data_IF_854925712817
#
_entry.id   IF_854925712817
#
_cell.length_a   1.000
_cell.length_b   1.000
_cell.length_c   1.000
_cell.angle_alpha   90.00
_cell.angle_beta   90.00
_cell.angle_gamma   90.00
#
_symmetry.space_group_name_H-M   'P 1'
#
loop_
_entity.id
_entity.type
_entity.pdbx_description
1 polymer ?
#
# COMPACT_ATOMS: atom_id res chain seq x y z
N UNK A 1 -7.58 4.87 14.89
CA UNK A 1 -6.78 5.85 14.50
C UNK A 1 -5.55 5.92 15.18
N UNK A 2 -4.31 5.82 14.68
CA UNK A 2 -3.24 5.67 15.95
C UNK A 2 -2.74 6.89 14.90
N UNK A 3 -1.80 8.07 15.88
CA UNK A 3 -0.80 8.43 15.82
C UNK A 3 0.55 8.86 16.43
N UNK A 4 1.68 9.02 15.46
CA UNK A 4 3.43 8.73 16.15
C UNK A 4 4.09 9.92 15.76
N UNK A 5 4.89 10.31 16.15
CA UNK A 5 6.09 11.31 15.69
C UNK A 5 6.76 10.38 14.40
N UNK A 6 6.82 8.79 14.32
CA UNK A 6 7.77 8.57 13.50
C UNK A 6 7.44 7.23 13.25
N UNK A 7 7.21 6.19 11.86
CA UNK A 7 6.34 5.25 11.36
C UNK A 7 7.60 4.43 12.01
N UNK A 8 8.35 4.17 13.09
CA UNK A 8 8.98 3.24 13.28
C UNK A 8 8.57 1.44 13.43
N UNK A 9 9.33 1.03 13.44
CA UNK A 9 9.11 -0.85 13.65
C UNK A 9 8.26 -0.68 15.23
N UNK A 10 8.86 -0.27 15.96
CA UNK A 10 8.12 0.10 17.35
C UNK A 10 6.72 0.55 17.40
N UNK A 11 6.24 1.68 16.83
CA UNK A 11 5.41 2.15 16.49
C UNK A 11 4.39 1.27 15.81
N UNK A 12 4.48 0.29 14.79
CA UNK A 12 3.74 -0.22 14.00
C UNK A 12 3.61 -1.81 14.70
N UNK A 13 4.30 -2.20 16.09
CA UNK A 13 4.48 -2.98 16.99
C UNK A 13 2.83 -2.85 17.49
N UNK A 14 3.07 -0.92 18.15
CA UNK A 14 2.18 -0.58 19.18
C UNK A 14 0.25 -1.08 18.77
N UNK A 15 0.34 -0.46 16.89
CA UNK A 15 -1.07 -0.22 16.03
C UNK A 15 -0.81 -1.87 16.40
N UNK A 16 -0.38 -3.10 16.04
CA UNK A 16 -0.46 -4.11 15.75
C UNK A 16 -1.44 -4.84 17.12
N UNK A 17 -0.68 -4.57 18.24
CA UNK A 17 -0.89 -4.57 19.35
C UNK A 17 -2.39 -4.49 19.51
N UNK A 18 -2.14 -3.46 19.63
CA UNK A 18 -3.74 -2.28 19.26
C UNK A 18 -5.28 -3.39 19.08
N UNK A 19 -4.76 -3.28 17.48
CA UNK A 19 -5.30 -4.26 17.31
C UNK A 19 -5.78 -5.62 17.38
N UNK A 20 -4.82 -6.29 18.01
CA UNK A 20 -5.19 -7.51 18.62
C UNK A 20 -6.13 -7.00 20.01
N UNK A 21 -5.68 -6.33 21.15
CA UNK A 21 -6.47 -6.02 21.82
C UNK A 21 -7.99 -5.36 21.69
N UNK A 22 -8.52 -5.17 19.89
CA UNK A 22 -9.52 -4.65 19.50
C UNK A 22 -10.48 -5.89 19.28
N UNK A 23 -9.63 -6.77 19.31
CA UNK A 23 -10.39 -8.76 19.10
C UNK A 23 -10.13 -8.61 17.35
N UNK A 24 -8.90 -7.91 16.53
CA UNK A 24 -8.40 -8.53 15.52
C UNK A 24 -8.16 -9.88 15.79
N UNK A 25 -8.57 -10.89 15.33
CA UNK A 25 -7.97 -12.23 15.51
C UNK A 25 -7.04 -12.64 13.96
N UNK A 26 -7.46 -11.82 13.06
CA UNK A 26 -6.91 -12.58 11.57
C UNK A 26 -6.76 -11.34 10.67
N UNK A 27 -5.55 -11.24 9.74
CA UNK A 27 -6.02 -10.36 8.89
C UNK A 27 -5.13 -11.24 7.68
N UNK A 28 -6.54 -10.73 6.67
CA UNK A 28 -6.38 -11.66 5.28
C UNK A 28 -4.80 -11.31 4.49
N UNK A 29 -5.34 -9.78 4.25
CA UNK A 29 -3.93 -9.52 3.47
C UNK A 29 -3.25 -7.69 3.96
N UNK A 30 -2.25 -7.72 3.92
CA UNK A 30 -1.46 -6.43 4.31
C UNK A 30 -1.04 -5.74 3.10
N UNK A 31 -1.81 -4.50 2.84
CA UNK A 31 -0.89 -3.20 1.83
C UNK A 31 0.04 -2.64 2.33
N UNK A 32 1.42 -2.78 1.98
CA UNK A 32 2.47 -2.06 1.76
C UNK A 32 3.24 -1.38 1.40
N UNK A 33 3.89 0.17 2.05
CA UNK A 33 4.47 0.32 0.89
C UNK A 33 5.82 0.44 0.95
N UNK A 34 6.91 -1.26 0.73
CA UNK A 34 7.73 -1.50 0.78
C UNK A 34 8.66 -1.05 2.20
N UNK A 35 8.21 -0.58 3.37
CA UNK A 35 8.75 -0.39 4.28
C UNK A 35 9.71 -1.60 5.12
N UNK A 36 10.86 -1.01 5.23
CA UNK A 36 11.99 -2.06 5.35
C UNK A 36 11.53 -2.56 6.77
N UNK A 37 11.88 -4.03 7.18
CA UNK A 37 11.35 -4.38 8.57
C UNK A 37 9.97 -4.73 8.72
N UNK A 38 8.84 -3.82 7.96
CA UNK A 38 7.35 -3.82 8.23
C UNK A 38 6.60 -5.30 8.19
N UNK A 39 7.34 -5.79 7.19
CA UNK A 39 6.79 -7.16 6.50
C UNK A 39 6.72 -8.24 7.42
N UNK A 40 8.42 -8.29 8.40
CA UNK A 40 8.52 -9.26 9.28
C UNK A 40 7.87 -8.98 10.42
N UNK A 41 7.68 -7.38 10.95
CA UNK A 41 6.92 -7.26 11.79
C UNK A 41 5.43 -7.38 11.74
N UNK A 42 4.55 -7.82 10.56
CA UNK A 42 3.46 -8.11 10.28
C UNK A 42 3.58 -10.03 10.69
N UNK A 43 4.11 -10.73 10.27
CA UNK A 43 4.45 -12.09 10.17
C UNK A 43 4.54 -12.47 11.58
N UNK A 44 5.31 -11.37 12.62
CA UNK A 44 5.30 -11.91 14.10
C UNK A 44 4.81 -11.74 14.77
N UNK A 45 2.69 -11.70 14.27
CA UNK A 45 1.73 -11.11 15.01
C UNK A 45 0.45 -12.01 14.19
N UNK A 46 0.63 -11.92 12.52
CA UNK A 46 -0.24 -12.51 12.10
C UNK A 46 0.28 -13.75 11.49
N UNK A 47 1.36 -14.15 11.26
CA UNK A 47 1.73 -15.24 10.76
C UNK A 47 0.96 -15.42 9.03
N UNK A 48 -0.04 -16.00 9.12
CA UNK A 48 -1.21 -15.99 8.28
C UNK A 48 -1.82 -14.97 7.10
N UNK A 49 -1.28 -13.60 7.03
CA UNK A 49 -1.52 -12.35 6.50
C UNK A 49 -0.44 -12.85 5.49
N UNK A 50 -1.15 -12.50 4.41
CA UNK A 50 -0.73 -12.38 2.99
C UNK A 50 -0.11 -10.99 2.62
N UNK A 51 1.06 -10.83 2.57
CA UNK A 51 1.60 -9.35 2.58
C UNK A 51 2.03 -8.98 0.89
N UNK A 52 1.44 -7.89 0.52
CA UNK A 52 1.27 -6.53 -0.53
C UNK A 52 1.65 -5.50 -0.58
N UNK A 53 3.13 -5.62 -1.39
CA UNK A 53 3.79 -4.50 -1.55
C UNK A 53 2.64 -3.42 -2.60
N UNK A 54 2.87 -2.38 -2.56
CA UNK A 54 2.14 -1.09 -2.90
C UNK A 54 2.27 -1.19 -4.77
N UNK A 55 2.37 -1.42 -5.54
CA UNK A 55 2.48 -1.30 -6.75
C UNK A 55 2.68 0.08 -7.50
N UNK A 56 2.12 1.14 -7.07
CA UNK A 56 2.03 2.82 -7.34
C UNK A 56 3.38 2.78 -6.37
N UNK A 57 3.77 2.40 -5.38
CA UNK A 57 4.97 2.89 -5.01
C UNK A 57 6.38 2.17 -5.27
N UNK A 58 6.14 1.12 -6.15
CA UNK A 58 7.49 0.20 -6.94
C UNK A 58 7.29 1.07 -8.48
N UNK A 59 6.41 1.53 -8.76
CA UNK A 59 6.34 2.07 -10.03
C UNK A 59 6.82 3.82 -10.08
N UNK A 60 6.72 4.26 -9.00
CA UNK A 60 6.73 5.82 -8.44
C UNK A 60 8.60 5.18 -8.35
N UNK A 61 9.26 4.37 -7.72
CA UNK A 61 10.73 3.54 -7.38
C UNK A 61 10.81 3.46 -8.79
N UNK A 62 10.61 2.86 -9.49
CA UNK A 62 11.41 2.42 -10.82
C UNK A 62 11.03 3.87 -11.88
N UNK A 63 10.48 5.24 -12.00
CA UNK A 63 10.53 6.71 -12.55
C UNK A 63 11.32 7.17 -11.85
N UNK A 64 11.74 7.40 -11.04
CA UNK A 64 12.69 8.02 -10.01
C UNK A 64 14.02 8.83 -10.83
N UNK A 65 14.69 7.83 -11.35
CA UNK A 65 16.00 7.96 -12.52
C UNK A 65 15.91 7.53 -13.96
N UNK A 66 14.73 7.62 -14.43
CA UNK A 66 14.71 7.60 -15.51
C UNK A 66 14.43 8.64 -16.41
N UNK A 67 15.34 9.03 -17.51
CA UNK A 67 15.14 9.81 -18.61
C UNK A 67 13.74 10.00 -18.63
N UNK A 68 13.16 11.85 -18.65
CA UNK A 68 11.59 12.16 -19.05
C UNK A 68 11.18 11.43 -20.26
N UNK A 69 11.93 11.61 -21.66
CA UNK A 69 12.13 10.66 -22.82
C UNK A 69 11.64 9.37 -22.78
N UNK A 70 11.81 8.83 -21.99
CA UNK A 70 11.84 7.31 -22.07
C UNK A 70 10.51 7.43 -20.72
N UNK A 71 10.44 8.19 -20.01
CA UNK A 71 9.80 7.82 -18.86
C UNK A 71 8.28 7.02 -19.33
N UNK A 72 7.91 7.85 -20.52
CA UNK A 72 6.35 7.27 -20.64
C UNK A 72 6.13 5.58 -21.44
N UNK A 73 7.05 5.71 -22.02
CA UNK A 73 7.28 5.04 -22.90
C UNK A 73 7.10 3.45 -21.60
N UNK A 74 8.30 3.84 -21.07
CA UNK A 74 9.01 2.08 -19.56
C UNK A 74 7.89 2.49 -18.72
N UNK A 75 7.06 3.13 -18.28
CA UNK A 75 5.77 3.08 -17.69
C UNK A 75 4.39 2.47 -18.28
N UNK A 76 4.52 2.30 -19.97
CA UNK A 76 3.41 2.11 -20.52
C UNK A 76 3.67 0.34 -20.67
N UNK A 77 5.81 0.04 -20.60
CA UNK A 77 5.85 -1.63 -20.63
C UNK A 77 5.75 -2.43 -19.09
N UNK A 78 5.88 -1.63 -18.14
CA UNK A 78 5.60 -1.83 -16.88
C UNK A 78 4.04 -2.13 -16.62
N UNK A 79 3.20 -1.23 -17.09
CA UNK A 79 1.87 -1.84 -17.45
C UNK A 79 1.63 -2.98 -17.22
N UNK A 80 2.01 -3.34 -18.40
CA UNK A 80 2.07 -4.48 -19.29
C UNK A 80 1.91 -5.93 -18.07
N UNK A 81 2.88 -5.27 -17.18
CA UNK A 81 3.37 -6.42 -16.09
C UNK A 81 2.41 -6.36 -14.68
N UNK A 82 1.70 -5.22 -14.41
CA UNK A 82 0.79 -5.46 -12.68
C UNK A 82 -0.34 -5.46 -13.42
N UNK A 83 -0.63 -5.25 -15.16
CA UNK A 83 -2.19 -5.71 -15.61
C UNK A 83 -2.33 -7.03 -16.68
N UNK A 84 -1.30 -7.94 -16.20
CA UNK A 84 -1.81 -9.18 -16.90
C UNK A 84 -2.80 -9.49 -16.05
N UNK A 85 -3.19 -10.87 -16.90
CA UNK A 85 -4.38 -11.94 -16.66
C UNK A 85 -3.89 -12.46 -15.48
N UNK A 86 -2.60 -13.02 -15.47
CA UNK A 86 -2.05 -13.99 -14.20
C UNK A 86 -0.48 -13.70 -13.98
N UNK A 87 -0.01 -14.72 -13.30
CA UNK A 87 1.69 -14.55 -12.54
C UNK A 87 2.58 -14.67 -13.93
N UNK A 88 1.95 -15.87 -14.33
CA UNK A 88 3.06 -16.24 -15.51
C UNK A 88 2.99 -15.02 -16.70
N UNK A 89 1.55 -14.50 -17.43
CA UNK A 89 1.55 -13.37 -18.25
C UNK A 89 2.93 -12.30 -17.24
N UNK A 90 2.49 -11.79 -16.42
CA UNK A 90 3.46 -10.94 -15.80
C UNK A 90 4.81 -11.27 -15.84
N UNK A 91 5.71 -12.07 -15.53
CA UNK A 91 6.74 -12.54 -15.46
C UNK A 91 7.14 -12.77 -17.39
N UNK A 92 6.39 -13.05 -17.57
CA UNK A 92 6.88 -12.51 -19.85
C UNK A 92 6.55 -11.33 -19.90
N UNK A 93 6.22 -10.63 -19.24
CA UNK A 93 6.11 -9.04 -19.39
C UNK A 93 7.31 -8.34 -18.91
N UNK A 94 7.59 -9.12 -17.84
CA UNK A 94 8.30 -8.00 -17.16
C UNK A 94 10.11 -9.16 -17.92
N UNK A 95 9.97 -9.82 -18.45
CA UNK A 95 11.21 -10.78 -19.50
C UNK A 95 11.54 -9.39 -20.25
N UNK A 96 10.39 -9.50 -21.39
CA UNK A 96 10.29 -8.51 -22.36
C UNK A 96 10.31 -7.10 -22.06
N UNK A 97 9.95 -6.38 -20.81
CA UNK A 97 10.50 -5.36 -20.34
C UNK A 97 11.97 -4.94 -19.95
N UNK A 98 12.83 -6.20 -19.76
CA UNK A 98 14.38 -6.56 -19.10
C UNK A 98 15.20 -6.10 -20.56
N UNK A 99 14.51 -6.91 -21.54
CA UNK A 99 15.14 -7.05 -23.05
C UNK A 99 15.39 -5.84 -23.62
N UNK A 100 13.89 -4.65 -23.45
CA UNK A 100 13.87 -3.53 -23.84
C UNK A 100 15.03 -2.51 -22.73
N UNK A 101 14.87 -2.64 -21.55
CA UNK A 101 15.01 -1.57 -20.97
C UNK A 101 16.38 -1.62 -20.15
N UNK A 102 17.16 -3.03 -20.08
CA UNK A 102 18.36 -3.11 -18.66
C UNK A 102 19.38 -2.58 -19.36
N UNK A 103 19.80 -2.74 -20.97
CA UNK A 103 20.60 -1.76 -21.53
C UNK A 103 20.71 -0.51 -20.30
N UNK A 104 19.92 0.18 -20.54
CA UNK A 104 19.74 1.63 -20.05
C UNK A 104 19.32 1.89 -18.67
N UNK A 105 18.65 0.83 -17.98
CA UNK A 105 18.04 0.63 -16.41
C UNK A 105 18.14 -0.76 -16.21
N UNK A 106 19.08 -1.05 -15.57
CA UNK A 106 19.15 -2.98 -15.29
C UNK A 106 18.70 -3.00 -13.64
N UNK A 107 18.57 -2.07 -13.20
CA UNK A 107 18.11 -2.02 -11.74
C UNK A 107 16.37 -1.73 -11.64
N UNK A 108 15.92 -1.53 -12.67
CA UNK A 108 14.22 -1.40 -12.18
C UNK A 108 14.00 -2.75 -12.60
N UNK A 109 14.52 -3.64 -13.80
CA UNK A 109 13.87 -5.17 -13.74
C UNK A 109 14.42 -5.84 -12.62
N UNK A 110 15.67 -5.48 -12.16
CA UNK A 110 16.28 -6.47 -10.24
C UNK A 110 15.15 -6.05 -9.66
N UNK A 111 14.83 -4.88 -9.76
CA UNK A 111 14.38 -4.34 -8.26
C UNK A 111 12.73 -4.98 -8.27
N UNK A 112 12.03 -5.24 -9.00
CA UNK A 112 11.19 -5.85 -9.57
C UNK A 112 11.35 -7.07 -9.25
N UNK A 113 12.10 -7.94 -9.72
CA UNK A 113 12.30 -9.27 -9.15
C UNK A 113 12.35 -9.83 -7.90
N UNK A 114 13.46 -8.89 -7.38
CA UNK A 114 13.80 -8.81 -5.97
C UNK A 114 12.73 -8.59 -5.03
N UNK A 115 11.57 -7.99 -5.08
CA UNK A 115 10.37 -7.55 -4.46
C UNK A 115 9.15 -8.80 -5.30
N UNK A 116 9.52 -9.91 -5.75
CA UNK A 116 8.26 -10.01 -7.07
C UNK A 116 7.18 -11.21 -5.75
N UNK A 117 7.85 -12.04 -4.83
CA UNK A 117 7.70 -12.64 -3.92
C UNK A 117 6.06 -11.63 -3.42
N UNK A 118 5.92 -10.22 -2.81
CA UNK A 118 5.18 -9.46 -2.48
C UNK A 118 4.53 -8.32 -3.18
N UNK A 119 4.83 -8.51 -4.35
CA UNK A 119 4.49 -7.94 -5.89
C UNK A 119 3.52 -8.71 -6.56
N UNK A 120 3.35 -9.58 -6.45
CA UNK A 120 2.58 -10.79 -7.55
C UNK A 120 1.42 -11.34 -6.18
N UNK A 121 1.48 -10.97 -5.28
CA UNK A 121 0.54 -11.55 -4.11
C UNK A 121 -1.39 -11.18 -4.27
N UNK A 122 -1.23 -10.44 -5.28
CA UNK A 122 -2.70 -9.86 -5.31
C UNK A 122 -3.18 -10.64 -6.40
N UNK A 123 -2.38 -11.15 -7.14
CA UNK A 123 -2.92 -12.70 -8.57
C UNK A 123 -3.49 -13.54 -8.00
N UNK A 124 -3.23 -13.75 -6.65
CA UNK A 124 -3.88 -15.11 -5.59
C UNK A 124 -5.46 -14.60 -5.64
N UNK A 125 -5.25 -13.37 -6.00
CA UNK A 125 -7.11 -13.06 -5.92
C UNK A 125 -8.16 -12.76 -7.09
N UNK A 126 -9.22 -12.86 -6.85
CA UNK A 126 -10.50 -12.37 -7.92
C UNK A 126 -10.10 -10.69 -8.69
N UNK A 127 -9.68 -11.29 -10.31
CA UNK A 127 -9.62 -10.23 -11.38
C UNK A 127 -10.25 -8.68 -9.98
N UNK A 128 -11.73 -9.00 -9.86
CA UNK A 128 -12.15 -7.83 -9.67
C UNK A 128 -11.85 -6.94 -8.00
N UNK A 129 -11.09 -7.86 -7.69
CA UNK A 129 -10.37 -7.13 -6.25
C UNK A 129 -8.66 -7.13 -6.20
N UNK A 130 -8.32 -6.93 -7.24
CA UNK A 130 -6.86 -6.77 -7.05
C UNK A 130 -6.98 -5.67 -7.71
N UNK A 131 -7.43 -5.18 -7.97
CA UNK A 131 -7.32 -3.22 -7.99
C UNK A 131 -7.35 -2.70 -6.40
N UNK A 132 -8.23 -3.14 -6.24
CA UNK A 132 -8.55 -2.90 -4.28
C UNK A 132 -7.16 -3.15 -3.47
N UNK A 133 -6.24 -4.19 -4.08
CA UNK A 133 -5.31 -4.81 -3.13
C UNK A 133 -3.93 -4.15 -3.65
N UNK A 134 -4.12 -4.11 -5.28
CA UNK A 134 -2.58 -3.61 -5.51
C UNK A 134 -2.46 -2.08 -5.54
N UNK A 135 -3.59 -1.21 -5.21
CA UNK A 135 -3.20 0.26 -5.41
C UNK A 135 -3.78 1.04 -4.29
N UNK A 136 -3.11 1.79 -3.29
CA UNK A 136 -3.31 2.31 -2.22
C UNK A 136 -4.10 3.66 -2.50
N UNK A 137 -4.58 3.75 -3.59
CA UNK A 137 -5.36 5.06 -4.30
C UNK A 137 -6.72 5.66 -3.11
N UNK A 138 -6.90 4.81 -2.27
CA UNK A 138 -8.48 4.63 -1.56
C UNK A 138 -7.88 5.15 -0.23
N UNK A 139 -6.14 4.41 0.25
CA UNK A 139 -5.88 5.19 1.50
C UNK A 139 -5.89 6.93 0.97
N UNK A 140 -4.85 7.09 -0.07
CA UNK A 140 -4.11 8.00 -0.80
C UNK A 140 -5.25 9.09 -0.86
N UNK A 141 -6.66 9.03 -0.84
CA UNK A 141 -7.95 9.68 -0.96
C UNK A 141 -8.36 10.11 0.13
N UNK A 142 -8.44 9.05 1.30
CA UNK A 142 -8.68 9.39 2.76
C UNK A 142 -7.56 10.72 2.95
N UNK A 143 -5.86 10.34 3.15
CA UNK A 143 -5.13 11.53 3.28
C UNK A 143 -5.09 12.17 2.75
N UNK A 144 -5.63 12.12 1.38
CA UNK A 144 -5.51 13.76 0.79
C UNK A 144 -6.81 14.46 1.19
N UNK A 145 -8.22 13.96 2.12
CA UNK A 145 -9.19 14.79 2.78
C UNK A 145 -8.63 15.00 3.48
N UNK A 146 -7.76 14.41 4.89
CA UNK A 146 -7.28 14.47 5.80
C UNK A 146 -6.52 15.62 5.76
N UNK A 147 -5.31 15.31 4.94
CA UNK A 147 -4.49 16.72 4.48
C UNK A 147 -5.06 18.06 4.40
N UNK A 148 -6.56 18.19 3.75
CA UNK A 148 -7.08 19.37 3.71
C UNK A 148 -7.39 20.05 4.58
N UNK A 149 -7.61 19.48 6.09
CA UNK A 149 -7.86 19.93 6.94
C UNK A 149 -6.91 20.09 7.95
N UNK A 150 -5.73 19.25 8.12
CA UNK A 150 -4.70 19.39 8.64
C UNK A 150 -3.74 20.53 8.38
N UNK A 151 -3.61 20.78 7.00
CA UNK A 151 -2.92 21.87 6.34
C UNK A 151 -3.42 23.24 6.85
N UNK A 152 -4.37 23.69 7.48
CA UNK A 152 -4.62 24.98 7.57
C UNK A 152 -4.12 25.24 9.24
N UNK A 153 -4.04 24.23 10.03
CA UNK A 153 -3.04 24.28 11.07
C UNK A 153 -1.36 22.94 10.71
N UNK A 154 -0.79 24.18 10.78
CA UNK A 154 0.75 23.64 10.66
C UNK A 154 1.08 23.24 12.04
N UNK A 155 0.42 23.28 13.30
CA UNK A 155 1.04 22.63 14.81
C UNK A 155 0.13 22.79 15.73
N UNK A 156 -0.10 21.64 16.36
CA UNK A 156 -1.05 21.05 17.62
C UNK A 156 -0.14 20.58 18.44
N UNK A 157 -0.85 21.45 19.69
CA UNK A 157 -0.56 21.65 20.51
C UNK A 157 -0.59 20.22 21.44
N UNK A 158 -1.12 19.20 21.42
CA UNK A 158 -1.54 18.01 21.61
C UNK A 158 -1.80 17.15 20.77
N UNK A 159 -2.01 15.63 21.18
CA UNK A 159 -2.24 14.55 20.54
C UNK A 159 -3.78 14.05 20.19
N UNK A 160 -4.42 14.88 21.43
CA UNK A 160 -5.67 14.91 21.73
C UNK A 160 -6.46 16.24 20.83
N UNK A 161 -5.89 17.42 20.39
CA UNK A 161 -6.27 18.41 19.77
C UNK A 161 -6.06 18.03 17.66
N UNK A 162 -5.33 17.20 18.30
CA UNK A 162 -5.31 16.79 16.21
C UNK A 162 -6.37 15.67 16.34
N UNK A 163 -6.02 14.68 17.83
CA UNK A 163 -7.38 13.52 17.02
C UNK A 163 -8.99 14.25 17.05
N UNK A 164 -9.36 15.07 18.06
CA UNK A 164 -10.76 16.33 17.98
C UNK A 164 -11.02 16.73 16.51
N UNK A 165 -9.83 17.25 16.04
CA UNK A 165 -9.86 17.54 14.20
C UNK A 165 -10.32 16.62 13.67
N UNK A 166 -9.39 15.55 13.82
CA UNK A 166 -9.69 14.64 12.58
C UNK A 166 -11.49 13.59 12.80
N UNK A 167 -11.85 13.69 13.81
CA UNK A 167 -12.60 13.44 14.25
C UNK A 167 -14.26 14.23 13.79
N UNK A 168 -14.21 15.40 14.20
CA UNK A 168 -14.83 16.57 13.49
C UNK A 168 -14.91 16.81 11.82
N UNK A 169 -13.95 16.33 11.13
CA UNK A 169 -14.57 15.78 9.77
C UNK A 169 -14.20 14.40 9.36
N UNK A 170 -14.86 13.80 8.35
CA UNK A 170 -15.83 14.27 7.56
C UNK A 170 -17.12 13.58 7.24
N UNK A 171 -18.03 13.98 7.32
CA UNK A 171 -19.44 13.79 7.41
C UNK A 171 -19.62 13.71 5.23
N UNK A 172 -18.26 13.93 4.74
CA UNK A 172 -18.01 14.51 3.34
C UNK A 172 -17.82 13.37 2.30
N UNK A 173 -17.09 12.31 2.84
CA UNK A 173 -16.72 10.90 2.00
C UNK A 173 -17.94 9.87 2.04
N UNK A 174 -18.66 10.39 1.12
CA UNK A 174 -19.67 9.33 0.80
C UNK A 174 -19.28 8.10 -0.01
N UNK A 175 -17.80 7.79 -0.26
CA UNK A 175 -16.97 6.90 -0.68
C UNK A 175 -16.24 5.88 0.29
N UNK A 176 -15.45 6.24 0.88
CA UNK A 176 -14.91 5.94 2.10
C UNK A 176 -15.73 4.61 3.04
N UNK A 177 -16.42 3.66 2.64
CA UNK A 177 -16.70 2.60 3.02
C UNK A 177 -15.90 1.84 3.12
N UNK A 178 -15.10 1.82 3.73
CA UNK A 178 -14.33 0.68 4.53
C UNK A 178 -14.93 0.44 5.90
N UNK A 179 -16.12 -0.86 5.17
CA UNK A 179 -16.54 -0.87 7.16
C UNK A 179 -16.19 -1.51 7.80
N UNK A 180 -15.64 -1.02 8.94
CA UNK A 180 -15.24 -1.66 9.94
C UNK A 180 -17.20 -2.30 10.50
N UNK A 181 -17.44 -3.24 9.48
CA UNK A 181 -18.88 -3.63 9.96
C UNK A 181 -19.03 -4.02 11.34
N UNK A 182 -18.90 -3.11 12.41
CA UNK A 182 -19.84 -3.64 13.90
C UNK A 182 -20.45 -4.84 13.74
N UNK A 183 -20.64 -6.40 14.02
CA UNK A 183 -21.28 -7.23 13.99
C UNK A 183 -22.49 -6.86 15.14
N UNK A 184 -23.13 -6.53 14.64
CA UNK A 184 -24.46 -6.73 15.60
C UNK A 184 -24.83 -7.88 16.64
N UNK A 185 -24.51 -8.43 17.36
CA UNK A 185 -24.95 -9.11 18.17
C UNK A 185 -26.38 -8.63 18.25
N UNK A 186 -27.39 -9.57 17.64
CA UNK A 186 -28.67 -9.55 17.90
C UNK A 186 -28.89 -10.67 18.69
N UNK A 187 -29.20 -10.81 20.11
CA UNK A 187 -29.78 -11.04 20.71
C UNK A 187 -30.81 -12.25 20.63
#
# INVERSE_FOLDING_TARGET
MWVGENESAKFWATVRNSLKNQGVEDIFIACTDNLTGFSAAIEAVYPKTEIQNCIIHQLRNSGKYVSYKDLKALMADLRAVYAAVDESAALDALDTFAEHWDKKYPKISQSWRDNWANLSTYFKFPQALRRLIYTTNTIEGFNRQLRKVTKSKSVFPTDDSLFKMLQHEPKTCKRCTVCAQKRRNSR
#
